data_IF_083987879940
#
_entry.id   IF_083987879940
#
_cell.length_a   1.000
_cell.length_b   1.000
_cell.length_c   1.000
_cell.angle_alpha   90.00
_cell.angle_beta   90.00
_cell.angle_gamma   90.00
#
_symmetry.space_group_name_H-M   'P 1'
#
loop_
_entity.id
_entity.type
_entity.pdbx_description
1 polymer ?
#
# COMPACT_ATOMS: atom_id res chain seq x y z
N UNK A 1 -9.04 0.03 18.92
CA UNK A 1 -8.55 -1.73 18.91
C UNK A 1 -10.14 -1.89 18.12
N UNK A 2 -10.03 -2.94 17.09
CA UNK A 2 -11.20 -3.11 16.44
C UNK A 2 -11.52 -4.33 16.42
N UNK A 3 -12.36 -5.29 16.51
CA UNK A 3 -12.53 -6.59 15.79
C UNK A 3 -14.15 -6.86 15.22
N UNK A 4 -13.93 -8.14 14.36
CA UNK A 4 -15.54 -8.41 13.36
C UNK A 4 -16.41 -9.17 14.08
N UNK A 5 -17.45 -8.83 14.06
CA UNK A 5 -18.54 -9.78 14.42
C UNK A 5 -19.42 -10.04 13.13
N UNK A 6 -20.27 -11.31 13.31
CA UNK A 6 -21.09 -11.94 12.37
C UNK A 6 -22.68 -10.81 12.68
N UNK A 7 -23.46 -11.67 11.81
CA UNK A 7 -25.21 -10.90 11.91
C UNK A 7 -25.22 -11.67 13.01
N UNK A 8 -24.64 -12.98 13.87
CA UNK A 8 -25.50 -13.43 14.99
C UNK A 8 -24.93 -12.89 16.49
N UNK A 9 -24.18 -11.92 16.36
CA UNK A 9 -23.51 -11.13 17.34
C UNK A 9 -21.80 -12.21 17.42
N UNK A 10 -21.57 -13.37 16.67
CA UNK A 10 -20.38 -13.75 17.42
C UNK A 10 -19.26 -13.06 16.88
N UNK A 11 -18.27 -12.65 17.96
CA UNK A 11 -16.79 -12.04 17.35
C UNK A 11 -16.14 -13.19 16.67
N UNK A 12 -15.94 -12.74 14.99
CA UNK A 12 -15.15 -13.64 14.45
C UNK A 12 -14.14 -13.74 14.14
N UNK A 13 -13.67 -12.11 14.22
CA UNK A 13 -12.22 -11.76 13.81
C UNK A 13 -12.25 -10.55 15.31
N UNK A 14 -10.92 -11.86 16.15
CA UNK A 14 -10.89 -10.95 17.63
C UNK A 14 -10.15 -9.68 17.62
N UNK A 15 -9.80 -8.93 18.95
CA UNK A 15 -9.69 -7.69 18.83
C UNK A 15 -8.38 -7.41 18.33
N UNK A 16 -8.09 -6.36 17.18
CA UNK A 16 -6.77 -6.06 16.33
C UNK A 16 -6.23 -4.66 16.92
N UNK A 17 -5.05 -3.98 16.92
CA UNK A 17 -4.68 -2.96 16.93
C UNK A 17 -4.35 -2.46 15.98
N UNK A 18 -4.03 -3.59 14.61
CA UNK A 18 -3.33 -3.03 13.49
C UNK A 18 -4.37 -2.95 12.16
N UNK A 19 -5.60 -3.24 12.88
CA UNK A 19 -6.80 -2.47 12.12
C UNK A 19 -6.96 -1.06 10.97
N UNK A 20 -6.79 -1.10 9.93
CA UNK A 20 -6.87 0.12 9.31
C UNK A 20 -8.43 0.82 9.31
N UNK A 21 -8.80 2.06 9.60
CA UNK A 21 -9.98 2.67 9.66
C UNK A 21 -10.17 3.04 7.99
N UNK A 22 -11.24 3.27 7.70
CA UNK A 22 -11.74 3.98 6.21
C UNK A 22 -12.76 4.88 6.79
N UNK A 23 -12.41 5.71 6.23
CA UNK A 23 -14.09 6.68 6.03
C UNK A 23 -15.06 6.02 5.30
N UNK A 24 -16.54 5.81 5.68
CA UNK A 24 -17.25 5.19 5.09
C UNK A 24 -18.36 5.62 5.49
N UNK A 25 -19.30 6.64 4.79
CA UNK A 25 -20.76 6.92 5.06
C UNK A 25 -20.04 8.19 6.30
N UNK A 26 -19.28 8.98 6.37
CA UNK A 26 -18.97 9.80 7.28
C UNK A 26 -18.46 9.23 8.51
N UNK A 27 -18.25 8.06 8.87
CA UNK A 27 -17.48 7.19 9.71
C UNK A 27 -16.72 6.57 9.24
N UNK A 28 -15.44 6.32 10.11
CA UNK A 28 -14.32 5.64 10.34
C UNK A 28 -14.35 4.33 11.28
N UNK A 29 -13.83 3.47 10.03
CA UNK A 29 -14.11 1.88 10.79
C UNK A 29 -13.40 0.83 9.67
N UNK A 30 -12.65 -0.07 10.11
CA UNK A 30 -12.20 -1.35 9.15
C UNK A 30 -13.08 -1.87 8.62
N UNK A 31 -12.75 -1.59 7.43
CA UNK A 31 -13.61 -3.03 6.19
C UNK A 31 -13.19 -3.63 5.73
N UNK A 32 -14.59 -4.57 5.48
CA UNK A 32 -13.59 -5.30 4.27
C UNK A 32 -14.16 -4.79 3.02
N UNK A 33 -13.34 -5.24 1.95
CA UNK A 33 -13.39 -4.86 0.43
C UNK A 33 -13.03 -5.74 -0.60
N UNK A 34 -13.78 -6.48 -1.18
CA UNK A 34 -13.48 -7.90 -2.29
C UNK A 34 -12.54 -8.77 -1.40
N UNK A 35 -13.22 -9.08 -0.23
CA UNK A 35 -12.85 -10.13 1.30
C UNK A 35 -11.56 -9.43 1.59
N UNK A 36 -10.65 -8.41 1.45
CA UNK A 36 -9.69 -7.43 2.04
C UNK A 36 -10.02 -6.51 3.08
N UNK A 37 -9.41 -7.05 3.94
CA UNK A 37 -9.42 -5.38 4.79
C UNK A 37 -7.92 -5.11 5.26
N UNK A 38 -7.54 -3.56 5.27
CA UNK A 38 -5.92 -3.07 5.37
C UNK A 38 -5.89 -3.51 6.72
N UNK A 39 -4.19 -3.63 6.91
CA UNK A 39 -3.55 -3.93 8.30
C UNK A 39 -2.23 -2.68 8.42
N UNK A 40 -1.82 -2.80 9.19
CA UNK A 40 -0.18 -1.70 8.99
C UNK A 40 0.71 -1.93 10.33
N UNK A 41 1.51 -2.31 10.00
CA UNK A 41 2.40 -2.72 11.06
C UNK A 41 3.84 -1.70 10.87
N UNK A 42 4.28 -1.03 12.33
CA UNK A 42 5.49 -0.11 12.42
C UNK A 42 6.82 -0.99 12.53
N UNK A 43 7.49 -0.74 11.33
CA UNK A 43 8.92 -1.38 11.40
C UNK A 43 9.84 -0.26 11.60
N UNK A 44 10.82 -0.45 12.70
CA UNK A 44 11.75 0.79 12.28
C UNK A 44 11.43 2.33 12.56
N UNK A 45 10.19 2.28 12.53
CA UNK A 45 9.47 3.69 12.98
C UNK A 45 9.07 4.01 11.53
N UNK A 46 8.79 3.29 10.60
CA UNK A 46 8.06 3.55 9.69
C UNK A 46 6.53 2.71 9.32
N UNK A 47 5.57 2.69 9.04
CA UNK A 47 4.34 2.10 8.86
C UNK A 47 4.06 1.79 7.52
N UNK A 48 4.11 0.34 7.68
CA UNK A 48 4.00 -0.62 6.14
C UNK A 48 2.24 -0.94 6.30
N UNK A 49 1.83 -1.12 5.28
CA UNK A 49 0.79 -2.07 4.62
C UNK A 49 0.30 -3.02 4.31
N UNK A 50 -0.33 -3.67 4.61
CA UNK A 50 -0.59 -5.15 4.20
C UNK A 50 -2.23 -5.36 4.16
N UNK A 51 -2.85 -6.80 4.19
CA UNK A 51 -3.74 -7.17 4.28
C UNK A 51 -4.38 -8.48 4.46
N UNK A 52 -5.50 -8.90 5.59
CA UNK A 52 -6.13 -9.53 6.00
C UNK A 52 -7.25 -10.36 4.73
N UNK A 53 -7.84 -11.99 4.85
CA UNK A 53 -8.92 -12.17 4.70
C UNK A 53 -9.95 -12.64 5.87
N UNK A 54 -11.42 -13.05 5.48
CA UNK A 54 -12.25 -12.66 6.60
C UNK A 54 -12.45 -13.87 7.71
N UNK A 55 -11.13 -14.25 7.65
CA UNK A 55 -10.82 -15.28 9.06
C UNK A 55 -9.90 -14.54 9.80
N UNK A 56 -9.27 -13.22 9.44
CA UNK A 56 -8.32 -12.52 10.44
C UNK A 56 -7.11 -13.16 9.88
N UNK A 57 -6.52 -13.85 8.41
CA UNK A 57 -5.82 -14.37 8.39
C UNK A 57 -4.59 -13.06 7.58
N UNK A 58 -3.64 -13.16 8.04
CA UNK A 58 -3.09 -12.28 7.14
C UNK A 58 -2.30 -12.51 5.68
N UNK A 59 -2.79 -12.02 4.41
CA UNK A 59 -2.50 -12.78 3.27
C UNK A 59 -1.57 -12.56 2.44
N UNK A 60 -1.51 -10.95 2.73
CA UNK A 60 -0.37 -9.91 2.07
C UNK A 60 -0.28 -9.40 3.47
N UNK A 61 1.34 -9.62 3.83
CA UNK A 61 2.04 -9.36 4.58
C UNK A 61 1.82 -7.47 4.46
N UNK A 62 2.12 -6.90 5.71
CA UNK A 62 2.39 -5.32 5.92
C UNK A 62 4.13 -5.41 5.14
N UNK A 63 3.78 -4.74 4.04
CA UNK A 63 5.19 -4.25 3.32
C UNK A 63 5.05 -2.88 2.39
N UNK A 64 4.21 -2.55 2.31
CA UNK A 64 4.04 -1.12 1.00
C UNK A 64 3.95 -0.29 1.84
N UNK A 65 4.42 0.77 1.45
CA UNK A 65 4.44 2.38 2.39
C UNK A 65 3.48 3.24 1.89
N UNK A 66 1.94 2.59 1.27
CA UNK A 66 0.68 2.98 1.34
C UNK A 66 -0.10 1.98 0.66
N UNK A 67 -1.40 2.01 0.96
CA UNK A 67 -1.92 1.00 0.39
C UNK A 67 -3.81 1.63 0.29
N UNK A 68 -4.30 1.59 -0.54
CA UNK A 68 -5.51 1.24 -0.89
C UNK A 68 -6.80 0.48 -0.31
N UNK A 69 -8.01 0.77 -0.16
CA UNK A 69 -8.50 -0.69 -0.23
C UNK A 69 -8.75 -1.35 -1.17
N UNK A 70 -9.28 -2.51 -1.30
CA UNK A 70 -9.39 -3.08 -2.66
C UNK A 70 -10.73 -3.05 -2.84
N UNK A 71 -10.91 -2.79 -4.57
CA UNK A 71 -12.08 -2.19 -5.33
C UNK A 71 -11.68 -2.83 -6.41
N UNK A 72 -12.75 -3.97 -7.44
CA UNK A 72 -12.79 -4.46 -8.31
C UNK A 72 -11.55 -5.15 -8.56
N UNK A 73 -11.55 -5.85 -7.65
CA UNK A 73 -10.41 -7.36 -7.46
C UNK A 73 -8.93 -6.69 -6.85
N UNK A 74 -8.46 -5.37 -7.21
CA UNK A 74 -7.63 -4.71 -7.49
C UNK A 74 -7.20 -3.67 -6.56
N UNK A 75 -5.90 -3.36 -5.87
CA UNK A 75 -5.52 -2.11 -5.07
C UNK A 75 -4.60 -1.40 -5.34
N UNK A 76 -4.59 -0.03 -5.65
CA UNK A 76 -3.75 0.80 -5.40
C UNK A 76 -2.21 0.99 -4.43
N UNK A 77 -1.23 0.56 -5.00
CA UNK A 77 -0.06 0.28 -3.57
C UNK A 77 1.13 0.99 -4.01
N UNK A 78 1.70 1.61 -2.96
CA UNK A 78 3.27 2.27 -2.84
C UNK A 78 4.35 0.97 -3.18
N UNK A 79 5.08 0.23 -3.79
CA UNK A 79 5.82 -0.92 -3.75
C UNK A 79 7.54 -0.64 -3.31
N UNK A 80 7.99 -0.53 -2.57
CA UNK A 80 9.36 -0.08 -2.75
C UNK A 80 10.18 -0.93 -3.20
N UNK A 81 11.15 -0.50 -4.31
CA UNK A 81 11.84 -1.53 -5.08
C UNK A 81 13.79 -0.97 -4.37
N UNK A 82 14.29 -2.27 -3.71
CA UNK A 82 15.65 -2.14 -4.03
C UNK A 82 16.41 -2.37 -4.68
N UNK A 83 17.60 -1.25 -5.31
CA UNK A 83 18.53 -1.24 -6.44
C UNK A 83 19.42 -1.03 -5.48
N UNK A 84 20.79 -2.30 -6.29
CA UNK A 84 22.25 -1.70 -5.72
C UNK A 84 23.08 -0.96 -6.80
N UNK A 85 23.33 0.28 -6.49
CA UNK A 85 23.97 0.87 -7.47
C UNK A 85 25.01 0.74 -7.61
N UNK A 86 26.02 0.12 -6.55
CA UNK A 86 27.25 0.13 -6.49
C UNK A 86 27.77 -0.58 -5.39
N UNK A 87 29.61 -0.49 -5.61
CA UNK A 87 30.34 -1.06 -4.35
C UNK A 87 31.25 0.16 -3.95
N UNK A 88 30.99 0.14 -2.59
CA UNK A 88 32.68 1.27 -2.07
C UNK A 88 33.36 0.72 -1.91
N UNK A 89 34.54 0.65 -1.79
CA UNK A 89 35.64 -0.77 -2.08
C UNK A 89 36.51 -0.07 -0.83
N UNK A 90 36.61 1.31 -0.14
CA UNK A 90 37.25 1.85 0.76
C UNK A 90 36.59 1.35 2.00
N UNK A 91 35.13 1.39 1.91
CA UNK A 91 34.45 0.59 3.37
C UNK A 91 33.99 -0.46 3.27
N UNK A 92 33.97 -1.15 2.28
CA UNK A 92 33.91 -2.33 1.73
C UNK A 92 32.26 -2.47 2.07
N UNK A 93 31.41 -1.69 1.26
CA UNK A 93 30.09 -1.87 1.20
C UNK A 93 29.14 -1.85 0.14
N UNK A 94 28.23 -2.08 0.25
CA UNK A 94 27.16 -2.20 -1.21
C UNK A 94 26.44 -0.87 -0.74
N UNK A 95 26.07 0.22 -1.99
CA UNK A 95 25.71 1.22 -2.07
C UNK A 95 24.33 0.64 -2.52
N UNK A 96 23.16 0.71 -1.73
CA UNK A 96 21.92 0.76 -1.98
C UNK A 96 20.81 1.81 -1.86
N UNK A 97 20.17 1.71 -3.25
CA UNK A 97 19.15 2.79 -3.47
C UNK A 97 17.60 2.14 -3.16
N UNK A 98 16.81 3.02 -2.32
CA UNK A 98 15.58 2.70 -2.64
C UNK A 98 14.49 3.20 -3.29
N UNK A 99 13.52 2.81 -4.05
CA UNK A 99 12.89 3.58 -5.22
C UNK A 99 11.84 2.89 -5.02
N UNK A 100 10.42 4.14 -5.03
CA UNK A 100 9.35 3.09 -4.97
C UNK A 100 8.29 3.85 -6.73
N UNK A 101 7.51 2.52 -6.40
CA UNK A 101 6.33 2.68 -7.83
C UNK A 101 4.86 2.80 -7.13
N UNK A 102 3.92 3.33 -7.88
CA UNK A 102 2.48 3.33 -7.59
C UNK A 102 1.82 2.24 -8.82
N UNK A 103 1.54 0.94 -7.63
CA UNK A 103 1.10 0.05 -8.54
C UNK A 103 0.25 -0.57 -8.27
N UNK A 104 -0.75 -1.62 -9.18
CA UNK A 104 -1.53 -2.27 -8.92
C UNK A 104 -1.23 -4.01 -8.19
N UNK A 105 -2.05 -4.55 -7.50
CA UNK A 105 -2.07 -5.32 -7.48
C UNK A 105 -3.68 -6.21 -7.15
N UNK A 106 -3.56 -7.60 -7.10
CA UNK A 106 -4.65 -8.76 -7.14
C UNK A 106 -4.63 -8.94 -5.74
N UNK A 107 -5.63 -9.55 -5.58
CA UNK A 107 -6.15 -9.91 -3.83
C UNK A 107 -5.29 -11.22 -3.56
N UNK A 108 -4.38 -11.36 -4.12
CA UNK A 108 -3.03 -12.64 -3.53
C UNK A 108 -1.81 -11.60 -3.61
N UNK A 109 -1.68 -10.51 -3.70
CA UNK A 109 -0.40 -9.33 -3.62
C UNK A 109 0.30 -9.40 -5.06
N UNK A 110 0.21 -9.89 -6.03
CA UNK A 110 0.76 -9.83 -7.21
C UNK A 110 0.25 -8.71 -7.78
N UNK A 111 1.69 -8.28 -8.09
CA UNK A 111 1.48 -6.95 -9.27
C UNK A 111 1.17 -7.53 -10.56
N UNK A 112 -0.22 -6.43 -10.88
CA UNK A 112 -0.82 -6.74 -12.09
C UNK A 112 -0.44 -5.56 -13.37
N UNK A 113 0.12 -3.80 -12.76
CA UNK A 113 0.27 -3.25 -13.44
C UNK A 113 0.91 -1.99 -12.46
N UNK A 114 1.97 -1.50 -13.71
CA UNK A 114 3.18 0.08 -13.04
C UNK A 114 2.54 0.92 -13.64
N UNK A 115 1.82 1.95 -12.36
CA UNK A 115 0.71 3.22 -12.70
C UNK A 115 1.76 4.49 -13.27
N UNK A 116 3.09 4.27 -12.74
CA UNK A 116 4.29 5.32 -12.82
C UNK A 116 5.24 4.69 -13.25
N UNK A 117 6.23 5.20 -14.40
CA UNK A 117 7.18 4.76 -15.41
C UNK A 117 8.52 5.16 -14.57
N UNK A 118 8.16 6.13 -14.04
CA UNK A 118 9.91 6.41 -13.41
C UNK A 118 9.81 6.14 -11.96
N UNK A 119 10.92 5.73 -11.54
CA UNK A 119 11.17 5.20 -10.17
C UNK A 119 10.87 6.39 -9.45
N UNK A 120 10.21 6.88 -7.87
CA UNK A 120 10.44 7.78 -7.10
C UNK A 120 11.57 7.91 -6.23
N UNK A 121 12.47 8.19 -5.90
CA UNK A 121 13.43 7.80 -4.68
C UNK A 121 13.41 7.78 -3.56
N UNK A 122 13.98 7.39 -2.19
CA UNK A 122 13.30 7.74 -1.23
C UNK A 122 14.23 7.11 0.17
N UNK A 123 14.59 8.40 1.06
CA UNK A 123 15.68 6.91 2.45
C UNK A 123 14.16 6.48 3.07
N UNK A 124 14.67 5.39 3.10
CA UNK A 124 13.38 4.79 4.49
C UNK A 124 14.26 4.50 5.65
N UNK A 125 14.02 5.72 6.38
CA UNK A 125 14.05 5.88 7.81
C UNK A 125 13.25 6.66 7.89
N UNK A 126 12.80 6.73 9.56
CA UNK A 126 11.89 7.13 10.11
C UNK A 126 12.05 9.12 10.38
N UNK A 127 13.46 9.27 9.91
CA UNK A 127 13.23 10.35 9.95
C UNK A 127 12.98 11.47 8.63
N UNK A 128 12.64 10.43 7.78
CA UNK A 128 13.05 10.79 5.77
C UNK A 128 11.14 10.58 5.92
N UNK A 129 10.76 9.07 6.28
CA UNK A 129 9.31 8.59 6.51
C UNK A 129 8.46 9.04 7.66
N UNK A 130 8.32 10.31 7.54
CA UNK A 130 7.44 10.41 9.17
C UNK A 130 5.68 10.35 9.10
N UNK A 131 5.36 10.22 7.94
CA UNK A 131 3.99 9.58 7.14
C UNK A 131 4.13 9.22 5.77
N UNK A 132 3.01 8.31 5.32
CA UNK A 132 2.85 7.56 3.70
C UNK A 132 2.87 8.36 3.34
N UNK A 133 4.00 8.08 1.92
CA UNK A 133 3.84 8.92 0.97
C UNK A 133 2.24 8.95 0.35
N UNK A 134 1.68 9.84 -0.53
CA UNK A 134 0.57 10.10 -0.68
C UNK A 134 0.50 9.27 -2.43
N UNK A 135 -0.57 8.86 -2.88
CA UNK A 135 -0.74 8.75 -4.18
C UNK A 135 -0.86 9.88 -5.51
N UNK A 136 0.02 9.96 -5.85
CA UNK A 136 0.12 10.41 -7.55
C UNK A 136 -1.18 9.99 -7.95
N UNK A 137 -1.28 8.73 -8.22
CA UNK A 137 -2.30 8.35 -9.05
C UNK A 137 -3.74 8.28 -8.51
N UNK A 138 -4.82 8.63 -9.42
CA UNK A 138 -5.85 8.14 -8.91
C UNK A 138 -7.16 7.49 -10.36
N UNK A 139 -7.88 6.41 -9.69
CA UNK A 139 -8.41 5.12 -10.41
C UNK A 139 -9.53 5.81 -10.97
N UNK A 140 -10.19 6.29 -12.31
CA UNK A 140 -11.39 6.79 -13.05
C UNK A 140 -12.06 5.95 -12.88
N UNK A 141 -11.89 4.86 -13.81
CA UNK A 141 -12.24 3.33 -14.01
C UNK A 141 -11.31 2.21 -14.25
N UNK A 142 -11.71 1.01 -14.39
CA UNK A 142 -11.01 0.08 -14.33
C UNK A 142 -10.08 -0.21 -15.26
N UNK A 143 -10.00 0.65 -16.28
CA UNK A 143 -9.41 0.61 -17.20
C UNK A 143 -8.61 1.85 -17.51
N UNK A 144 -9.26 3.18 -16.74
CA UNK A 144 -8.63 4.52 -16.82
C UNK A 144 -7.93 4.95 -15.45
N UNK A 145 -6.71 5.78 -15.61
CA UNK A 145 -6.38 6.46 -14.36
C UNK A 145 -5.80 7.58 -14.75
N UNK A 146 -5.31 8.58 -13.78
CA UNK A 146 -4.66 10.14 -14.12
C UNK A 146 -3.87 9.90 -12.99
N UNK A 147 -2.27 10.36 -13.55
CA UNK A 147 -1.45 10.82 -12.85
C UNK A 147 -1.03 12.52 -12.77
N UNK A 148 -0.65 12.61 -11.29
CA UNK A 148 -0.53 13.82 -10.85
C UNK A 148 1.34 14.10 -11.37
N UNK A 149 1.37 14.35 -12.50
CA UNK A 149 3.08 14.64 -12.59
C UNK A 149 3.85 16.17 -11.88
N UNK A 150 5.11 15.59 -12.45
CA UNK A 150 6.27 16.68 -11.12
C UNK A 150 6.08 18.07 -12.20
N UNK A 151 5.47 18.15 -13.64
CA UNK A 151 5.06 19.67 -14.08
C UNK A 151 3.82 19.68 -13.08
N UNK A 152 2.97 19.21 -12.46
CA UNK A 152 1.96 19.65 -11.39
C UNK A 152 1.05 19.81 -12.36
N UNK A 153 0.88 18.65 -13.09
CA UNK A 153 -0.35 18.92 -14.05
C UNK A 153 -1.04 16.87 -14.34
N UNK A 154 -2.04 16.91 -14.22
CA UNK A 154 -2.77 15.35 -14.60
C UNK A 154 -2.56 15.03 -15.84
N UNK A 155 -2.38 13.96 -15.87
CA UNK A 155 -2.35 13.16 -17.34
C UNK A 155 -3.20 12.00 -17.42
N UNK A 156 -4.05 11.43 -18.28
CA UNK A 156 -4.82 10.72 -17.77
C UNK A 156 -4.15 9.67 -19.23
N UNK A 157 -4.29 8.55 -18.48
CA UNK A 157 -3.80 7.09 -18.94
C UNK A 157 -4.68 6.07 -19.30
N UNK A 158 -4.16 5.02 -20.22
CA UNK A 158 -5.28 3.23 -19.67
C UNK A 158 -4.62 3.08 -19.48
N UNK A 159 -4.95 1.92 -19.07
CA UNK A 159 -4.20 0.05 -18.29
C UNK A 159 -4.14 -0.04 -19.74
N UNK A 160 -3.09 -0.51 -20.15
CA UNK A 160 -2.85 -1.23 -21.22
C UNK A 160 -2.87 -3.07 -21.47
#
# INVERSE_FOLDING_TARGET
>A
MWGFINTEGDLVINFRDDLVTTDFKSQNYPIFKNNRCLISEKKEGITYFGYINKSGETIIKPVFLNASNFKDDTALVILVVKDTIGHNDILNKTVISHNYFEVLINTEGETTHYLTPNPKHITLSKNFVKQPPQFTTQLLSDNLFAVWTDDEKWVIKKLE
#
